data_IF_062535814524
#
_entry.id   IF_062535814524
#
_cell.length_a   1.000
_cell.length_b   1.000
_cell.length_c   1.000
_cell.angle_alpha   90.00
_cell.angle_beta   90.00
_cell.angle_gamma   90.00
#
_symmetry.space_group_name_H-M   'P 1'
#
loop_
_entity.id
_entity.type
_entity.pdbx_description
1 polymer ?
#
# COMPACT_ATOMS: atom_id res chain seq x y z
N UNK A 1 -11.10 -22.83 -2.21
CA UNK A 1 -10.43 -21.95 -1.45
C UNK A 1 -9.09 -21.31 -1.37
N UNK A 2 -8.93 -20.19 -1.63
CA UNK A 2 -7.80 -20.35 -0.88
C UNK A 2 -7.10 -20.01 0.28
N UNK A 3 -6.44 -21.02 0.80
CA UNK A 3 -5.96 -21.25 2.05
C UNK A 3 -5.57 -19.43 3.09
N UNK A 4 -6.20 -20.05 4.04
CA UNK A 4 -6.91 -18.91 4.63
C UNK A 4 -5.14 -18.22 5.22
N UNK A 5 -4.70 -18.86 5.04
CA UNK A 5 -3.03 -18.89 5.49
C UNK A 5 -2.30 -18.30 4.45
N UNK A 6 -2.42 -18.33 3.37
CA UNK A 6 -1.64 -17.90 1.90
C UNK A 6 -2.02 -16.51 2.00
N UNK A 7 -3.25 -16.39 2.25
CA UNK A 7 -3.95 -15.17 2.36
C UNK A 7 -2.84 -14.04 3.49
N UNK A 8 -2.88 -14.36 4.56
CA UNK A 8 -2.59 -13.86 5.63
C UNK A 8 -1.08 -13.25 5.58
N UNK A 9 -0.35 -14.39 5.06
CA UNK A 9 1.34 -14.60 4.88
C UNK A 9 1.39 -13.20 3.35
N UNK A 10 0.55 -13.34 2.63
CA UNK A 10 0.58 -12.21 2.02
C UNK A 10 0.25 -10.74 2.37
N UNK A 11 -1.02 -10.83 2.98
CA UNK A 11 -0.58 -9.42 3.55
C UNK A 11 0.34 -8.89 4.44
N UNK A 12 0.69 -10.19 5.64
CA UNK A 12 1.98 -9.64 6.02
C UNK A 12 3.48 -9.30 5.99
N UNK A 13 3.74 -9.93 3.95
CA UNK A 13 4.60 -9.43 3.40
C UNK A 13 4.31 -8.01 2.88
N UNK A 14 3.54 -7.87 2.68
CA UNK A 14 2.64 -6.45 1.92
C UNK A 14 2.95 -5.26 3.40
N UNK A 15 2.68 -5.57 4.55
CA UNK A 15 2.23 -4.46 5.27
C UNK A 15 3.65 -4.30 5.89
N UNK A 16 4.97 -5.71 6.12
CA UNK A 16 6.30 -5.18 6.29
C UNK A 16 7.08 -4.34 5.16
N UNK A 17 6.50 -4.94 4.01
CA UNK A 17 7.10 -3.83 2.48
C UNK A 17 6.63 -2.54 2.95
N UNK A 18 5.65 -2.36 2.97
CA UNK A 18 4.91 -1.15 3.73
C UNK A 18 5.30 0.23 4.20
N UNK A 19 5.72 -0.58 5.40
CA UNK A 19 6.38 0.21 6.52
C UNK A 19 8.34 0.24 6.13
N UNK A 20 8.29 -0.85 5.56
CA UNK A 20 10.16 -0.52 4.92
C UNK A 20 10.19 0.63 3.90
N UNK A 21 9.58 0.62 3.07
CA UNK A 21 9.12 1.62 1.62
C UNK A 21 8.96 3.16 3.11
N UNK A 22 7.95 3.03 4.16
CA UNK A 22 7.62 4.15 4.76
C UNK A 22 9.04 4.89 5.44
N UNK A 23 9.63 4.10 6.02
CA UNK A 23 11.21 4.45 6.58
C UNK A 23 12.11 5.24 5.43
N UNK A 24 12.19 4.84 3.87
CA UNK A 24 13.17 5.47 3.01
C UNK A 24 12.22 6.61 2.37
N UNK A 25 10.98 7.30 2.94
CA UNK A 25 10.29 8.41 2.64
C UNK A 25 9.99 9.32 3.51
N UNK A 26 10.33 10.51 3.03
CA UNK A 26 9.86 11.73 3.68
C UNK A 26 8.60 12.18 4.04
N UNK A 27 8.72 13.05 4.71
CA UNK A 27 7.01 13.01 6.01
C UNK A 27 6.69 13.77 3.97
N UNK A 28 6.93 14.66 3.64
CA UNK A 28 6.45 15.52 2.20
C UNK A 28 6.03 14.34 1.60
N UNK A 29 7.15 13.43 0.66
CA UNK A 29 6.23 12.20 0.28
C UNK A 29 5.66 11.44 0.96
N UNK A 30 4.99 11.00 1.84
CA UNK A 30 3.78 10.35 2.73
C UNK A 30 3.00 11.01 1.77
N UNK A 31 2.92 12.10 2.72
CA UNK A 31 1.99 13.53 2.31
C UNK A 31 1.36 13.18 1.25
N UNK A 32 1.86 13.68 -0.26
CA UNK A 32 1.40 13.13 -1.69
C UNK A 32 1.39 11.83 -1.23
N UNK A 33 1.70 10.83 -1.67
CA UNK A 33 1.01 9.68 -1.77
C UNK A 33 0.07 9.76 -1.16
N UNK A 34 -0.41 9.58 0.34
CA UNK A 34 -1.29 9.48 0.74
C UNK A 34 -2.84 10.83 0.23
N UNK A 35 -2.11 11.50 -0.23
CA UNK A 35 -3.42 12.50 -0.82
C UNK A 35 -3.75 12.11 -2.64
N UNK A 36 -2.30 11.62 -3.36
CA UNK A 36 -2.89 10.61 -5.07
C UNK A 36 -3.36 9.51 -4.44
N UNK A 37 -3.37 8.78 -3.33
CA UNK A 37 -4.23 8.12 -2.83
C UNK A 37 -5.96 8.28 -2.54
N UNK A 38 -5.99 9.11 -2.25
CA UNK A 38 -7.53 9.12 -2.19
C UNK A 38 -8.37 9.59 -3.90
N UNK A 39 -7.53 9.54 -4.51
CA UNK A 39 -7.90 9.72 -6.31
C UNK A 39 -7.79 8.54 -6.97
N UNK A 40 -6.74 8.16 -7.18
CA UNK A 40 -6.51 6.57 -7.04
C UNK A 40 -5.76 5.79 -6.52
N UNK A 41 -6.33 4.85 -6.05
CA UNK A 41 -5.74 3.58 -5.09
C UNK A 41 -4.92 2.44 -6.00
N UNK A 42 -4.73 2.75 -7.57
CA UNK A 42 -3.90 1.50 -8.42
C UNK A 42 -3.99 2.50 -9.58
N UNK A 43 -3.00 3.24 -9.29
CA UNK A 43 -1.67 3.69 -10.34
C UNK A 43 -1.28 2.76 -11.53
N UNK A 44 -1.27 3.02 -12.72
CA UNK A 44 -0.22 2.68 -13.39
C UNK A 44 1.47 2.78 -13.41
N UNK A 45 2.03 2.20 -14.02
CA UNK A 45 3.04 1.98 -14.16
C UNK A 45 3.92 3.23 -14.81
N UNK A 46 3.31 3.99 -15.95
CA UNK A 46 4.06 5.39 -16.16
C UNK A 46 3.08 5.77 -15.04
N UNK A 47 2.54 6.40 -14.59
CA UNK A 47 2.24 6.95 -13.00
C UNK A 47 2.91 6.83 -11.90
N UNK A 48 3.31 5.96 -11.73
CA UNK A 48 4.16 5.38 -10.91
C UNK A 48 5.63 5.78 -11.17
N UNK A 49 6.30 5.67 -12.35
CA UNK A 49 7.17 6.90 -13.19
C UNK A 49 7.49 8.30 -12.63
N UNK A 50 5.90 8.89 -13.31
CA UNK A 50 5.54 10.14 -13.10
C UNK A 50 6.12 10.97 -10.90
N UNK A 51 5.78 9.98 -10.09
CA UNK A 51 6.10 9.80 -9.08
C UNK A 51 6.90 9.92 -8.61
N UNK A 52 7.87 8.86 -8.47
CA UNK A 52 9.08 8.38 -8.76
C UNK A 52 10.11 9.78 -9.88
N UNK A 53 9.29 10.61 -10.56
CA UNK A 53 10.40 11.89 -11.12
C UNK A 53 10.09 12.99 -10.09
N UNK A 54 8.72 12.91 -9.58
CA UNK A 54 8.90 13.83 -8.91
C UNK A 54 9.55 14.05 -7.91
N UNK A 55 9.83 13.28 -7.07
CA UNK A 55 10.47 12.82 -6.15
C UNK A 55 11.87 12.48 -6.38
N UNK A 56 12.34 13.13 -7.62
CA UNK A 56 13.75 12.67 -7.66
C UNK A 56 14.49 11.37 -7.72
N UNK A 57 13.89 10.28 -7.85
CA UNK A 57 14.33 9.08 -7.31
C UNK A 57 14.62 8.42 -8.61
N UNK A 58 15.77 7.86 -8.81
CA UNK A 58 15.79 7.38 -10.08
C UNK A 58 16.48 5.56 -9.21
N UNK A 59 16.14 5.29 -10.43
CA UNK A 59 17.00 3.37 -10.04
C UNK A 59 15.00 2.34 -10.29
N UNK A 60 15.01 1.04 -10.65
CA UNK A 60 14.15 0.32 -10.70
C UNK A 60 13.46 -0.01 -9.50
N UNK A 61 14.34 0.15 -8.38
CA UNK A 61 14.08 -0.17 -7.41
C UNK A 61 12.73 0.83 -6.36
N UNK A 62 13.51 1.91 -6.87
CA UNK A 62 11.89 3.00 -6.59
C UNK A 62 10.27 3.03 -7.01
N UNK A 63 10.49 2.78 -8.09
CA UNK A 63 9.34 1.77 -8.78
C UNK A 63 8.88 0.86 -8.33
N UNK A 64 9.46 -0.69 -7.42
CA UNK A 64 8.74 -1.14 -7.02
C UNK A 64 8.50 -1.05 -5.66
N UNK A 65 9.20 -0.15 -4.71
CA UNK A 65 8.35 0.53 -3.43
C UNK A 65 7.88 1.30 -3.70
N UNK A 66 7.35 2.09 -4.17
CA UNK A 66 6.20 2.70 -4.99
C UNK A 66 5.10 1.78 -5.19
N UNK A 67 5.08 1.28 -5.51
CA UNK A 67 4.11 -0.16 -5.91
C UNK A 67 3.94 -0.69 -5.08
N UNK A 68 4.86 -1.20 -4.51
CA UNK A 68 4.45 -2.00 -2.49
C UNK A 68 3.90 -1.30 -1.99
N UNK A 69 4.13 0.08 -2.01
CA UNK A 69 3.55 0.97 -1.03
C UNK A 69 1.74 1.20 -1.03
N UNK A 70 1.69 1.05 -2.81
CA UNK A 70 0.13 1.48 -3.01
C UNK A 70 -0.77 0.10 -2.69
N UNK A 71 0.16 -0.65 -2.75
CA UNK A 71 -0.28 -2.31 -2.73
C UNK A 71 -0.66 -2.65 -1.34
N UNK A 72 0.44 -2.02 -0.03
CA UNK A 72 0.19 -2.69 1.42
C UNK A 72 -0.53 -1.30 1.60
N UNK A 73 -1.01 -0.31 1.04
CA UNK A 73 -1.79 0.27 1.51
C UNK A 73 -3.41 0.14 1.46
N UNK A 74 -3.47 -0.52 -0.32
CA UNK A 74 -4.90 -1.18 -0.47
C UNK A 74 -5.12 -2.14 0.82
N UNK A 75 -4.66 -2.77 1.05
CA UNK A 75 -4.56 -4.35 1.72
C UNK A 75 -4.73 -3.92 3.40
N UNK A 76 -4.27 -3.22 3.48
CA UNK A 76 -4.19 -2.29 5.33
C UNK A 76 -6.21 -1.85 5.18
N UNK A 77 -6.48 -1.18 4.34
CA UNK A 77 -7.66 -0.68 4.03
C UNK A 77 -8.92 -2.04 3.92
N UNK A 78 -8.59 -3.01 3.52
CA UNK A 78 -9.40 -4.16 3.13
C UNK A 78 -9.45 -4.92 4.54
N UNK A 79 -8.33 -5.55 5.19
CA UNK A 79 -7.88 -5.56 6.36
C UNK A 79 -9.05 -5.22 7.60
N UNK A 80 -8.69 -3.36 7.51
CA UNK A 80 -9.63 -2.93 8.34
C UNK A 80 -11.53 -3.23 8.53
N UNK A 81 -11.33 -2.91 7.15
CA UNK A 81 -13.15 -3.27 6.72
C UNK A 81 -13.78 -4.61 6.88
N UNK A 82 -12.30 -5.68 6.36
CA UNK A 82 -13.13 -6.64 7.03
C UNK A 82 -13.02 -6.74 8.53
N UNK A 83 -12.17 -6.33 9.72
CA UNK A 83 -11.78 -6.60 10.79
C UNK A 83 -13.42 -5.55 11.57
N UNK A 84 -13.81 -4.74 10.94
CA UNK A 84 -15.26 -4.02 10.82
C UNK A 84 -16.47 -5.17 10.99
N UNK A 85 -16.47 -5.73 9.72
CA UNK A 85 -17.56 -6.53 9.58
C UNK A 85 -17.64 -7.69 10.24
N UNK A 86 -16.37 -8.46 10.32
CA UNK A 86 -16.23 -9.20 12.11
C UNK A 86 -16.90 -8.28 13.37
N UNK A 87 -16.53 -7.76 13.45
CA UNK A 87 -16.65 -6.99 14.73
C UNK A 87 -18.72 -6.75 14.51
N UNK A 88 -19.31 -6.14 13.54
CA UNK A 88 -20.81 -5.90 13.18
C UNK A 88 -21.22 -7.15 13.19
N UNK A 89 -20.78 -7.92 12.67
CA UNK A 89 -21.42 -9.61 12.97
C UNK A 89 -21.52 -10.26 14.83
N UNK A 90 -20.30 -9.97 14.75
CA UNK A 90 -20.46 -10.81 16.79
C UNK A 90 -21.29 -9.68 17.72
N UNK A 91 -21.69 -8.52 17.33
CA UNK A 91 -22.51 -7.79 18.00
C UNK A 91 -24.14 -7.69 17.40
N UNK A 92 -24.20 -8.72 16.58
CA UNK A 92 -25.75 -9.15 16.26
C UNK A 92 -26.28 -10.28 16.19
#
# INVERSE_FOLDING_TARGET
MIDNIQYWNYLARCASALKQVEHRLTNEQIIYLNQYYTVKKTPSVSEIQLICAKFNMKGIWWLVDIEYWFCGRRLAEEEIQQRRRLAKKAAA
#
